data_IF_338014229751
#
_entry.id   IF_338014229751
#
_cell.length_a   1.000
_cell.length_b   1.000
_cell.length_c   1.000
_cell.angle_alpha   90.00
_cell.angle_beta   90.00
_cell.angle_gamma   90.00
#
_symmetry.space_group_name_H-M   'P 1'
#
loop_
_entity.id
_entity.type
_entity.pdbx_description
1 polymer ?
#
# COMPACT_ATOMS: atom_id res chain seq x y z
N UNK A 1 -21.05 19.20 2.96
CA UNK A 1 -20.57 19.32 1.81
C UNK A 1 -20.89 18.95 0.38
N UNK A 2 -21.12 19.60 -0.45
CA UNK A 2 -21.72 19.57 -2.07
C UNK A 2 -20.38 19.42 -2.57
N UNK A 3 -20.65 18.54 -3.48
CA UNK A 3 -20.07 18.42 -5.11
C UNK A 3 -20.17 19.36 -6.09
N UNK A 4 -19.18 20.15 -6.48
CA UNK A 4 -20.07 21.28 -7.85
C UNK A 4 -20.47 20.19 -9.00
N UNK A 5 -21.36 20.18 -8.87
CA UNK A 5 -21.68 18.94 -10.34
C UNK A 5 -21.60 20.18 -11.48
N UNK A 6 -21.51 21.77 -11.22
CA UNK A 6 -21.90 22.53 -12.08
C UNK A 6 -20.99 22.88 -13.11
N UNK A 7 -19.33 22.18 -12.46
CA UNK A 7 -18.23 21.87 -14.19
C UNK A 7 -18.44 20.58 -14.39
N UNK A 8 -19.39 20.22 -14.22
CA UNK A 8 -19.51 18.67 -15.37
C UNK A 8 -19.47 17.16 -14.99
N UNK A 9 -18.61 16.83 -15.59
CA UNK A 9 -18.17 15.16 -15.38
C UNK A 9 -16.66 15.84 -14.42
N UNK A 10 -16.97 14.90 -13.35
CA UNK A 10 -16.02 15.39 -11.82
C UNK A 10 -15.11 13.79 -11.92
N UNK A 11 -13.63 14.30 -12.08
CA UNK A 11 -12.76 13.20 -12.27
C UNK A 11 -12.39 12.30 -10.95
N UNK A 12 -12.07 11.17 -11.09
CA UNK A 12 -12.66 9.91 -9.90
C UNK A 12 -11.15 9.07 -10.41
N UNK A 13 -10.10 9.42 -8.71
CA UNK A 13 -8.84 8.62 -9.03
C UNK A 13 -9.57 7.77 -7.84
N UNK A 14 -9.02 6.36 -8.17
CA UNK A 14 -9.68 4.81 -7.59
C UNK A 14 -8.60 4.36 -7.18
N UNK A 15 -8.39 4.35 -5.71
CA UNK A 15 -7.48 3.60 -4.92
C UNK A 15 -7.63 2.13 -4.25
N UNK A 16 -6.86 1.05 -4.54
CA UNK A 16 -7.04 0.40 -3.54
C UNK A 16 -6.84 0.35 -1.54
N UNK A 17 -7.14 -0.97 -1.46
CA UNK A 17 -6.92 -1.08 0.29
C UNK A 17 -5.55 -0.52 0.81
N UNK A 18 -4.58 -1.00 0.05
CA UNK A 18 -3.34 -0.15 0.08
C UNK A 18 -2.58 0.77 -0.12
N UNK A 19 -3.73 1.50 -1.23
CA UNK A 19 -3.63 2.92 -1.79
C UNK A 19 -2.73 3.06 -3.05
N UNK A 20 -2.65 1.97 -3.70
CA UNK A 20 -2.05 1.65 -5.36
C UNK A 20 -3.25 2.79 -6.04
N UNK A 21 -2.56 3.59 -6.99
CA UNK A 21 -4.09 3.69 -7.33
C UNK A 21 -4.19 2.87 -8.88
N UNK A 22 -5.52 2.65 -9.03
CA UNK A 22 -5.68 1.52 -9.92
C UNK A 22 -6.52 1.82 -11.45
N UNK A 23 -6.94 3.40 -11.26
CA UNK A 23 -7.58 4.17 -12.35
C UNK A 23 -7.78 5.44 -12.56
N UNK A 24 -8.07 5.55 -13.32
CA UNK A 24 -8.87 7.13 -13.32
C UNK A 24 -10.11 7.11 -14.30
N UNK A 25 -11.24 8.01 -14.06
CA UNK A 25 -12.45 7.44 -14.92
C UNK A 25 -13.01 9.04 -14.54
N UNK A 26 -14.40 9.00 -14.60
CA UNK A 26 -15.23 10.23 -14.40
C UNK A 26 -16.71 9.50 -13.94
N UNK A 27 -17.42 10.60 -12.85
CA UNK A 27 -18.72 10.57 -12.89
C UNK A 27 -19.53 11.71 -12.90
N UNK A 28 -20.93 11.91 -13.38
CA UNK A 28 -21.56 12.62 -13.36
C UNK A 28 -22.18 12.76 -11.93
N UNK A 29 -22.79 13.48 -11.95
CA UNK A 29 -24.06 13.29 -10.21
C UNK A 29 -24.80 12.08 -10.36
N UNK A 30 -25.56 11.62 -11.50
CA UNK A 30 -26.33 10.53 -11.41
C UNK A 30 -25.83 9.34 -11.17
N UNK A 31 -24.02 8.64 -11.89
CA UNK A 31 -23.27 8.21 -11.17
C UNK A 31 -22.64 7.88 -9.99
N UNK A 32 -22.53 8.47 -9.71
CA UNK A 32 -21.86 8.99 -8.22
C UNK A 32 -23.17 8.52 -7.00
N UNK A 33 -24.22 9.02 -7.70
CA UNK A 33 -25.98 8.24 -6.63
C UNK A 33 -25.92 6.76 -7.03
N UNK A 34 -25.52 6.43 -8.29
CA UNK A 34 -25.72 5.11 -7.85
C UNK A 34 -24.32 3.92 -7.05
N UNK A 35 -23.47 4.88 -7.83
CA UNK A 35 -22.27 4.46 -6.97
C UNK A 35 -22.65 4.47 -5.35
N UNK A 36 -23.27 5.16 -4.52
CA UNK A 36 -23.70 5.54 -2.96
C UNK A 36 -24.34 4.66 -2.96
N UNK A 37 -25.77 4.22 -3.67
CA UNK A 37 -26.83 3.12 -3.49
C UNK A 37 -26.32 2.25 -3.10
N UNK A 38 -25.69 1.59 -4.31
CA UNK A 38 -24.97 0.17 -4.81
C UNK A 38 -23.87 -0.52 -3.89
N UNK A 39 -23.13 0.50 -3.67
CA UNK A 39 -22.10 0.59 -2.89
C UNK A 39 -20.71 0.27 -4.04
N UNK A 40 -21.32 -0.06 -5.04
CA UNK A 40 -19.86 -0.36 -6.03
C UNK A 40 -19.77 0.92 -6.97
N UNK A 41 -18.75 0.83 -7.65
CA UNK A 41 -18.33 2.27 -8.74
C UNK A 41 -18.84 2.17 -10.17
N UNK A 42 -19.65 3.11 -9.96
CA UNK A 42 -20.41 3.64 -11.71
C UNK A 42 -19.50 4.37 -12.03
N UNK A 43 -19.27 4.51 -13.45
CA UNK A 43 -18.87 5.77 -13.74
C UNK A 43 -19.34 6.14 -15.11
N UNK A 44 -18.99 7.43 -15.45
CA UNK A 44 -19.76 7.91 -16.97
C UNK A 44 -18.36 7.96 -17.94
N UNK A 45 -18.60 6.97 -19.23
CA UNK A 45 -18.35 7.04 -20.09
C UNK A 45 -18.22 8.29 -21.18
N UNK A 46 -17.40 8.79 -21.53
CA UNK A 46 -17.42 10.14 -22.25
C UNK A 46 -17.54 9.64 -23.53
N UNK A 47 -16.92 8.72 -24.09
CA UNK A 47 -16.71 8.44 -25.45
C UNK A 47 -18.10 7.63 -25.35
N UNK A 48 -18.90 6.87 -24.82
CA UNK A 48 -20.29 5.90 -24.71
C UNK A 48 -21.12 6.89 -24.90
N UNK A 49 -21.11 8.47 -23.57
CA UNK A 49 -22.20 8.61 -22.95
C UNK A 49 -23.17 7.68 -22.46
N UNK A 50 -22.93 7.10 -21.38
CA UNK A 50 -23.45 6.29 -20.65
C UNK A 50 -22.68 5.94 -19.60
N UNK A 51 -23.85 5.88 -18.28
CA UNK A 51 -23.03 4.96 -17.01
C UNK A 51 -22.33 4.18 -17.49
N UNK A 52 -21.51 3.39 -16.63
CA UNK A 52 -20.91 1.71 -16.86
C UNK A 52 -21.06 1.37 -15.11
N UNK A 53 -21.17 0.41 -14.98
CA UNK A 53 -20.96 -0.36 -13.82
C UNK A 53 -19.67 -0.91 -13.55
N UNK A 54 -18.15 -0.80 -12.90
CA UNK A 54 -16.97 -0.94 -12.88
C UNK A 54 -17.55 -2.85 -12.86
N UNK A 55 -16.99 -3.62 -13.74
CA UNK A 55 -17.09 -4.88 -13.81
C UNK A 55 -18.41 -5.56 -14.53
N UNK A 56 -19.16 -4.88 -15.12
CA UNK A 56 -20.70 -4.94 -15.50
C UNK A 56 -20.28 -6.34 -16.51
N UNK A 57 -19.10 -5.98 -17.36
CA UNK A 57 -18.97 -7.27 -18.38
C UNK A 57 -18.06 -8.44 -17.90
N UNK A 58 -17.05 -7.68 -17.13
CA UNK A 58 -15.82 -8.60 -16.87
C UNK A 58 -15.87 -9.43 -15.38
N UNK A 59 -16.59 -8.98 -14.66
CA UNK A 59 -16.72 -9.66 -13.56
C UNK A 59 -16.07 -8.72 -12.59
N UNK A 60 -14.88 -8.03 -13.15
CA UNK A 60 -14.08 -6.82 -12.39
C UNK A 60 -14.84 -5.88 -11.78
N UNK A 61 -15.15 -6.23 -10.46
CA UNK A 61 -16.11 -5.29 -9.53
C UNK A 61 -14.80 -4.20 -8.75
N UNK A 62 -15.30 -3.23 -8.55
CA UNK A 62 -15.16 -2.22 -7.26
C UNK A 62 -16.21 -1.85 -6.35
N UNK A 63 -16.08 -2.71 -4.90
CA UNK A 63 -16.70 -2.28 -3.94
C UNK A 63 -16.24 -1.39 -3.11
N UNK A 64 -17.08 -0.33 -2.84
CA UNK A 64 -16.46 1.67 -2.20
C UNK A 64 -16.72 0.87 -0.56
N UNK A 65 -15.27 1.30 -0.02
CA UNK A 65 -15.08 1.27 1.52
C UNK A 65 -15.11 2.50 1.45
N UNK A 66 -14.77 3.91 0.64
CA UNK A 66 -14.44 5.28 1.35
C UNK A 66 -14.64 6.11 0.29
N UNK A 67 -15.50 6.91 0.18
CA UNK A 67 -15.42 8.58 -0.53
C UNK A 67 -14.64 9.62 -0.14
N UNK A 68 -13.97 10.09 -0.63
CA UNK A 68 -13.14 11.25 -0.43
C UNK A 68 -13.45 12.49 -1.91
N UNK A 69 -13.73 13.90 -0.89
CA UNK A 69 -13.51 14.31 -2.01
C UNK A 69 -12.24 15.58 -1.69
N UNK A 70 -11.88 16.54 -3.06
CA UNK A 70 -10.27 17.23 -2.65
C UNK A 70 -11.24 18.75 -1.62
N UNK A 71 -10.22 19.87 -1.79
CA UNK A 71 -10.38 20.52 -1.26
C UNK A 71 -11.48 21.97 -1.42
N UNK A 72 -11.73 21.66 -3.35
CA UNK A 72 -12.80 22.68 -3.70
C UNK A 72 -13.92 21.71 -4.29
N UNK A 73 -13.90 20.46 -3.97
CA UNK A 73 -14.94 19.33 -4.17
C UNK A 73 -15.21 19.43 -5.72
N UNK A 74 -14.11 19.18 -6.47
CA UNK A 74 -13.83 19.07 -8.16
C UNK A 74 -13.57 17.61 -8.54
N UNK A 75 -12.48 16.74 -7.08
CA UNK A 75 -12.06 15.88 -7.53
C UNK A 75 -13.02 14.37 -6.63
N UNK A 76 -12.88 13.36 -6.76
CA UNK A 76 -13.39 12.58 -5.77
C UNK A 76 -12.19 11.18 -5.72
N UNK A 77 -11.70 10.94 -4.60
CA UNK A 77 -10.83 9.60 -4.48
C UNK A 77 -12.02 8.74 -3.91
N UNK A 78 -12.09 7.70 -4.47
CA UNK A 78 -12.72 6.30 -4.54
C UNK A 78 -11.80 4.91 -3.70
N UNK A 79 -11.69 4.91 -2.26
CA UNK A 79 -11.32 3.96 -2.12
C UNK A 79 -12.05 2.36 -2.18
N UNK A 80 -11.24 1.31 -2.94
CA UNK A 80 -12.35 0.13 -3.13
C UNK A 80 -11.99 -1.17 -2.81
N UNK A 81 -12.57 -2.12 -2.46
CA UNK A 81 -12.16 -3.30 -2.62
C UNK A 81 -12.02 -3.77 -3.79
N UNK A 82 -10.89 -3.93 -4.81
CA UNK A 82 -10.64 -4.22 -5.91
C UNK A 82 -10.58 -5.76 -6.75
N UNK A 83 -11.64 -6.71 -7.01
CA UNK A 83 -11.98 -7.64 -7.36
C UNK A 83 -11.12 -7.89 -8.92
N UNK A 84 -10.46 -8.82 -9.07
CA UNK A 84 -9.76 -9.08 -10.35
C UNK A 84 -8.82 -8.03 -10.98
N UNK A 85 -8.65 -7.65 -11.76
CA UNK A 85 -7.90 -6.91 -12.70
C UNK A 85 -8.73 -5.31 -12.69
N UNK A 86 -8.39 -4.11 -12.47
CA UNK A 86 -8.51 -3.25 -13.09
C UNK A 86 -8.71 -2.53 -14.43
N UNK A 87 -7.51 -2.74 -14.67
CA UNK A 87 -7.18 -2.81 -16.76
C UNK A 87 -7.50 -3.72 -17.28
N UNK A 88 -8.58 -3.48 -18.46
CA UNK A 88 -9.18 -3.99 -19.50
C UNK A 88 -7.74 -5.04 -19.98
N UNK A 89 -6.58 -4.59 -20.18
CA UNK A 89 -5.51 -5.60 -20.30
C UNK A 89 -5.25 -6.50 -19.44
N UNK A 90 -5.89 -6.53 -18.38
CA UNK A 90 -5.60 -7.72 -17.52
C UNK A 90 -4.57 -7.43 -16.41
N UNK A 91 -3.99 -6.29 -16.19
CA UNK A 91 -3.30 -5.71 -15.30
C UNK A 91 -3.93 -5.06 -14.12
N UNK A 92 -2.83 -5.43 -12.58
CA UNK A 92 -3.70 -4.92 -11.65
C UNK A 92 -3.96 -3.00 -11.37
N UNK A 93 -3.22 -2.63 -12.03
CA UNK A 93 -3.68 -0.94 -12.77
C UNK A 93 -3.74 -0.59 -13.98
N UNK A 94 -3.94 1.01 -14.19
CA UNK A 94 -3.97 1.02 -15.32
C UNK A 94 -2.71 1.59 -15.68
N UNK A 95 -1.93 2.19 -14.71
CA UNK A 95 -0.91 2.83 -14.83
C UNK A 95 0.44 2.14 -14.45
N UNK A 96 0.35 1.17 -15.68
CA UNK A 96 1.87 -0.07 -15.41
C UNK A 96 2.48 0.69 -16.21
N UNK A 97 2.74 1.59 -17.01
CA UNK A 97 3.90 1.94 -18.19
C UNK A 97 4.56 2.97 -17.72
N UNK A 98 5.95 3.02 -17.53
CA UNK A 98 6.82 3.65 -16.63
C UNK A 98 7.35 4.54 -18.23
N UNK A 99 7.38 5.93 -18.45
CA UNK A 99 8.54 6.79 -18.34
C UNK A 99 9.28 7.10 -17.97
N UNK A 100 10.32 7.39 -18.52
CA UNK A 100 11.54 8.45 -17.84
C UNK A 100 11.12 9.97 -17.66
N UNK A 101 12.08 10.76 -17.36
CA UNK A 101 11.84 12.22 -17.04
C UNK A 101 11.44 12.84 -18.25
N UNK A 102 12.54 12.36 -19.49
CA UNK A 102 12.31 12.43 -20.48
C UNK A 102 11.22 12.23 -21.77
N UNK A 103 10.37 11.77 -21.25
CA UNK A 103 9.42 10.79 -21.95
C UNK A 103 9.36 9.45 -22.43
N UNK A 104 10.70 9.04 -22.13
CA UNK A 104 10.61 7.79 -23.41
C UNK A 104 10.13 6.61 -22.34
N UNK A 105 9.85 5.73 -22.96
CA UNK A 105 9.36 4.56 -22.51
C UNK A 105 10.22 3.76 -21.92
N UNK A 106 10.44 3.58 -20.22
CA UNK A 106 10.91 2.25 -20.03
C UNK A 106 10.73 0.80 -20.35
N UNK A 107 11.48 -0.06 -21.01
CA UNK A 107 10.98 -1.32 -21.18
C UNK A 107 11.36 -1.58 -19.53
N UNK A 108 10.60 -2.54 -18.76
CA UNK A 108 10.60 -3.24 -17.74
C UNK A 108 11.90 -4.28 -18.48
N UNK A 109 13.12 -4.33 -17.53
CA UNK A 109 14.29 -4.83 -17.78
C UNK A 109 13.23 -6.40 -16.97
N UNK A 110 13.38 -7.81 -17.88
CA UNK A 110 12.54 -8.46 -17.44
C UNK A 110 12.99 -9.33 -15.96
N UNK A 111 13.94 -8.68 -15.64
CA UNK A 111 14.23 -8.98 -13.72
C UNK A 111 13.55 -7.98 -12.71
N UNK A 112 12.32 -6.81 -13.18
CA UNK A 112 11.26 -6.39 -12.87
C UNK A 112 10.59 -7.19 -12.66
N UNK A 113 10.59 -8.43 -11.76
CA UNK A 113 9.31 -9.28 -11.18
C UNK A 113 8.68 -8.18 -10.16
N UNK A 114 7.23 -7.33 -11.09
CA UNK A 114 6.29 -7.33 -10.20
C UNK A 114 5.85 -8.04 -9.34
N UNK A 115 5.80 -7.77 -7.86
CA UNK A 115 5.90 -9.35 -6.75
C UNK A 115 4.12 -9.20 -7.28
N UNK A 116 3.92 -10.77 -7.59
CA UNK A 116 2.23 -10.72 -8.20
C UNK A 116 1.34 -10.11 -6.84
N UNK A 117 0.64 -9.78 -7.23
CA UNK A 117 -0.69 -8.99 -6.58
C UNK A 117 -0.78 -9.75 -5.23
N UNK A 118 -0.77 -8.79 -4.27
CA UNK A 118 -0.41 -9.26 -2.81
C UNK A 118 0.21 -8.53 -1.84
N UNK A 119 1.31 -8.16 -1.93
CA UNK A 119 2.48 -7.36 -1.00
C UNK A 119 2.30 -6.44 -1.57
N UNK A 120 2.24 -5.37 0.53
CA UNK A 120 2.34 -4.06 -0.10
C UNK A 120 3.63 -3.62 0.13
N UNK A 121 4.57 -3.15 -0.90
CA UNK A 121 5.88 -3.00 -0.75
C UNK A 121 6.31 -1.79 0.27
N UNK A 122 6.79 -2.12 1.27
CA UNK A 122 7.21 -1.24 2.53
C UNK A 122 8.67 -0.97 2.77
N UNK A 123 9.35 -1.64 1.34
CA UNK A 123 10.79 -0.84 1.23
C UNK A 123 11.63 -2.05 2.22
N UNK A 124 12.56 -1.53 2.53
CA UNK A 124 13.15 -2.28 3.62
C UNK A 124 13.02 -3.14 4.46
N UNK A 125 12.00 -2.81 5.18
CA UNK A 125 11.06 -3.82 5.89
C UNK A 125 10.58 -4.72 5.81
N UNK A 126 9.70 -4.56 4.51
CA UNK A 126 9.22 -5.77 3.53
C UNK A 126 10.28 -6.60 3.55
N UNK A 127 11.37 -6.17 2.29
CA UNK A 127 12.41 -7.36 2.40
C UNK A 127 13.41 -8.15 3.27
N UNK A 128 13.31 -7.29 4.94
CA UNK A 128 13.53 -8.19 5.63
C UNK A 128 12.42 -8.85 6.30
N UNK A 129 11.55 -8.59 6.19
CA UNK A 129 10.22 -9.55 6.50
C UNK A 129 10.18 -10.95 5.92
N UNK A 130 10.41 -10.78 4.03
CA UNK A 130 10.39 -11.73 3.83
C UNK A 130 11.43 -12.30 3.50
N UNK A 131 12.84 -12.50 4.16
CA UNK A 131 13.88 -12.57 4.09
C UNK A 131 13.49 -14.00 5.30
N UNK A 132 13.13 -13.22 6.35
CA UNK A 132 12.85 -13.94 8.03
C UNK A 132 11.90 -14.80 7.49
N UNK A 133 11.46 -14.91 6.97
CA UNK A 133 10.30 -15.60 6.90
C UNK A 133 10.60 -16.80 5.55
N UNK A 134 11.33 -16.86 5.15
CA UNK A 134 12.00 -17.59 3.45
C UNK A 134 12.72 -18.60 4.96
N UNK A 135 13.78 -17.78 5.62
CA UNK A 135 14.43 -18.88 6.42
C UNK A 135 13.49 -19.74 7.87
N UNK A 136 12.75 -19.08 7.77
CA UNK A 136 11.59 -20.08 8.62
C UNK A 136 10.85 -20.69 8.04
N UNK A 137 10.63 -20.72 6.70
CA UNK A 137 10.14 -21.80 6.05
C UNK A 137 10.92 -22.86 5.69
N UNK A 138 12.12 -22.79 5.03
CA UNK A 138 13.37 -23.07 4.61
C UNK A 138 13.58 -24.44 5.62
N UNK A 139 13.15 -23.86 7.37
CA UNK A 139 14.20 -24.76 8.05
C UNK A 139 15.47 -24.52 8.35
N UNK A 140 15.95 -23.70 7.29
CA UNK A 140 17.26 -23.09 8.17
C UNK A 140 17.17 -22.06 9.27
N UNK A 141 17.54 -22.91 10.18
CA UNK A 141 18.35 -22.51 11.90
C UNK A 141 18.98 -21.22 11.84
N UNK A 142 18.82 -19.84 11.70
CA UNK A 142 19.43 -18.48 11.55
C UNK A 142 20.74 -19.19 12.71
N UNK A 143 21.53 -19.15 12.49
CA UNK A 143 23.31 -19.03 13.28
C UNK A 143 22.86 -17.76 13.37
N UNK A 144 22.25 -17.24 14.42
CA UNK A 144 22.54 -16.17 15.10
C UNK A 144 23.69 -15.82 15.39
N UNK A 145 24.58 -15.17 14.74
CA UNK A 145 26.15 -14.89 14.99
C UNK A 145 25.91 -14.09 16.50
N UNK A 146 25.90 -14.46 17.77
CA UNK A 146 25.91 -14.19 18.74
C UNK A 146 27.02 -13.17 18.91
N UNK A 147 26.41 -11.79 18.95
CA UNK A 147 28.11 -11.04 18.89
C UNK A 147 28.70 -11.34 19.76
N UNK A 148 29.91 -11.56 20.36
CA UNK A 148 30.83 -12.19 21.12
C UNK A 148 31.27 -11.36 22.16
N UNK A 149 30.09 -10.84 22.98
CA UNK A 149 30.48 -10.03 24.56
C UNK A 149 30.89 -11.08 25.72
N UNK A 150 31.75 -11.42 25.31
CA UNK A 150 32.26 -12.15 26.39
C UNK A 150 33.27 -11.03 26.98
N UNK A 151 33.55 -9.62 27.50
CA UNK A 151 34.42 -9.45 28.17
C UNK A 151 33.58 -8.59 29.38
N UNK A 152 32.85 -9.97 29.99
CA UNK A 152 32.95 -9.20 31.80
C UNK A 152 33.22 -8.42 31.77
N UNK A 153 33.37 -6.89 32.74
CA UNK A 153 34.08 -5.97 33.10
C UNK A 153 34.11 -6.45 34.57
N UNK A 154 35.71 -6.92 34.36
CA UNK A 154 36.08 -7.40 35.98
C UNK A 154 35.72 -6.14 36.91
N UNK A 155 34.78 -5.82 37.90
CA UNK A 155 34.53 -5.24 39.16
C UNK A 155 35.55 -6.21 40.23
N UNK A 156 36.76 -4.69 39.92
CA UNK A 156 37.34 -4.91 41.21
C UNK A 156 36.32 -4.57 42.60
N UNK A 157 35.91 -5.92 43.30
CA UNK A 157 35.53 -5.69 44.80
C UNK A 157 37.45 -5.21 45.72
N UNK A 158 37.50 -4.04 45.93
CA UNK A 158 38.14 -3.87 47.21
C UNK A 158 37.56 -4.56 48.39
N UNK A 159 37.91 -5.54 48.94
CA UNK A 159 38.18 -6.25 49.72
C UNK A 159 38.30 -4.89 51.19
N UNK A 160 37.75 -4.67 51.83
CA UNK A 160 37.71 -3.63 52.82
C UNK A 160 38.18 -4.84 54.05
N UNK A 161 39.62 -4.67 54.59
CA UNK A 161 39.98 -5.06 55.81
C UNK A 161 39.35 -5.17 56.42
N UNK A 162 38.77 -6.07 57.63
CA UNK A 162 37.93 -5.42 59.29
C UNK A 162 38.94 -4.84 60.14
N UNK A 163 38.81 -3.79 60.13
CA UNK A 163 39.57 -2.62 61.43
C UNK A 163 39.44 -3.55 62.94
N UNK A 164 40.60 -3.85 63.77
CA UNK A 164 40.34 -4.28 64.86
C UNK A 164 39.67 -3.28 65.68
N UNK A 165 38.96 -3.50 66.70
CA UNK A 165 38.77 -2.77 68.00
C UNK A 165 40.01 -2.60 68.98
N UNK A 166 40.20 -1.22 69.08
CA UNK A 166 41.05 -0.62 70.07
C UNK A 166 40.55 -1.49 71.69
N UNK A 167 41.61 -1.99 72.11
CA UNK A 167 40.94 -2.13 73.19
C UNK A 167 41.31 -0.37 74.55
N UNK A 168 40.64 -0.28 75.28
CA UNK A 168 41.08 0.98 76.30
C UNK A 168 41.37 0.24 77.76
N UNK A 169 42.35 0.88 78.38
CA UNK A 169 42.70 0.31 79.77
C UNK A 169 41.61 1.43 80.85
#
# INVERSE_FOLDING_TARGET
MQIDWQKGLIPVVTQDENGEVLMLAYMNEEAFKLSCESGYAHYFSRSKNRIWKKGESSGNTQKIKQIKLDCDNDAILLKVEQIGAACHTGSHSCFFKELDILGNSRIPSENSRIPSANTPSYGILDELYHTCLERKLSGERALATQPNSTKKPQTHILKKSPKKPASLP
#
